data_IF_201384494969
#
_entry.id   IF_201384494969
#
_cell.length_a   1.000
_cell.length_b   1.000
_cell.length_c   1.000
_cell.angle_alpha   90.00
_cell.angle_beta   90.00
_cell.angle_gamma   90.00
#
_symmetry.space_group_name_H-M   'P 1'
#
loop_
_entity.id
_entity.type
_entity.pdbx_description
1 polymer ?
#
# COMPACT_ATOMS: atom_id res chain seq x y z
N UNK A 1 -24.69 30.78 -16.74
CA UNK A 1 -24.17 30.00 -17.82
C UNK A 1 -22.61 30.07 -18.12
N UNK A 2 -21.84 29.53 -17.67
CA UNK A 2 -19.65 29.59 -17.79
C UNK A 2 -19.59 28.52 -17.06
N UNK A 3 -19.85 27.15 -17.44
CA UNK A 3 -19.28 25.66 -16.91
C UNK A 3 -19.23 24.91 -18.77
N UNK A 4 -18.09 25.75 -19.34
CA UNK A 4 -18.07 24.57 -20.87
C UNK A 4 -16.29 24.68 -20.40
N UNK A 5 -15.59 25.12 -19.52
CA UNK A 5 -13.65 25.48 -20.05
C UNK A 5 -13.42 24.27 -19.76
N UNK A 6 -13.54 23.25 -18.82
CA UNK A 6 -13.32 21.77 -18.59
C UNK A 6 -12.28 21.04 -19.41
N UNK A 7 -12.70 21.07 -21.10
CA UNK A 7 -12.29 20.09 -21.75
C UNK A 7 -10.68 20.37 -22.00
N UNK A 8 -10.09 21.01 -21.75
CA UNK A 8 -8.61 21.15 -21.86
C UNK A 8 -7.74 20.33 -20.57
N UNK A 9 -8.14 19.52 -19.61
CA UNK A 9 -7.81 18.69 -18.53
C UNK A 9 -6.77 17.52 -19.08
N UNK A 10 -7.35 17.15 -20.25
CA UNK A 10 -6.76 15.97 -20.87
C UNK A 10 -5.44 15.80 -21.10
N UNK A 11 -4.54 16.99 -21.33
CA UNK A 11 -3.12 17.35 -21.93
C UNK A 11 -2.31 17.19 -20.50
N UNK A 12 -2.73 17.55 -19.34
CA UNK A 12 -2.22 17.87 -18.26
C UNK A 12 -1.57 16.35 -17.97
N UNK A 13 -2.63 15.49 -17.53
CA UNK A 13 -2.49 13.99 -17.09
C UNK A 13 -1.71 13.16 -18.08
N UNK A 14 -1.91 13.82 -19.32
CA UNK A 14 -1.33 12.53 -20.26
C UNK A 14 0.72 13.41 -20.34
N UNK A 15 0.84 14.54 -19.64
CA UNK A 15 1.95 15.08 -19.89
C UNK A 15 2.96 14.40 -18.53
N UNK A 16 1.97 14.18 -17.50
CA UNK A 16 2.70 13.68 -16.22
C UNK A 16 2.42 12.42 -16.10
N UNK A 17 1.91 11.62 -16.90
CA UNK A 17 2.12 9.98 -17.23
C UNK A 17 3.43 10.13 -18.27
N UNK A 18 4.02 11.01 -19.04
CA UNK A 18 5.31 10.65 -19.69
C UNK A 18 5.99 11.14 -18.65
N UNK A 19 6.36 12.08 -18.28
CA UNK A 19 7.22 12.72 -17.20
C UNK A 19 7.24 11.28 -15.81
N UNK A 20 6.31 10.55 -15.65
CA UNK A 20 6.75 9.53 -14.67
C UNK A 20 6.95 8.50 -15.34
N UNK A 21 6.98 8.12 -16.88
CA UNK A 21 7.16 6.70 -17.33
C UNK A 21 8.97 6.94 -17.58
N UNK A 22 9.39 8.24 -17.89
CA UNK A 22 10.78 8.66 -17.94
C UNK A 22 11.62 8.43 -16.93
N UNK A 23 11.01 9.20 -15.77
CA UNK A 23 11.94 8.65 -14.34
C UNK A 23 12.20 7.58 -14.13
N UNK A 24 10.83 6.61 -14.54
CA UNK A 24 10.88 5.11 -14.08
C UNK A 24 12.05 4.57 -15.18
N UNK A 25 12.14 4.94 -16.00
CA UNK A 25 12.77 3.87 -17.40
C UNK A 25 14.17 4.44 -16.83
N UNK A 26 14.56 5.70 -15.91
CA UNK A 26 15.81 5.73 -16.44
C UNK A 26 16.26 5.53 -15.16
N UNK A 27 15.66 5.64 -13.59
CA UNK A 27 15.86 4.53 -12.78
C UNK A 27 16.02 3.40 -13.17
N UNK A 28 15.17 2.49 -13.36
CA UNK A 28 15.43 0.87 -13.87
C UNK A 28 16.60 0.81 -14.87
N UNK A 29 17.53 1.59 -16.04
CA UNK A 29 18.05 1.62 -16.95
C UNK A 29 19.69 1.21 -16.11
N UNK A 30 19.53 2.60 -15.03
CA UNK A 30 20.56 2.55 -14.03
C UNK A 30 21.27 1.29 -13.34
N UNK A 31 19.92 1.01 -12.81
CA UNK A 31 20.29 -0.13 -11.64
C UNK A 31 20.10 -1.46 -12.69
N UNK A 32 19.24 -1.91 -13.88
CA UNK A 32 19.75 -3.46 -14.72
C UNK A 32 21.18 -2.59 -14.97
N UNK A 33 21.27 -1.86 -15.30
CA UNK A 33 23.14 -1.49 -15.67
C UNK A 33 24.31 -1.71 -14.56
N UNK A 34 23.87 -1.44 -13.17
CA UNK A 34 24.71 -2.05 -11.94
C UNK A 34 24.84 -3.49 -12.29
N UNK A 35 23.81 -3.52 -12.24
CA UNK A 35 23.55 -5.08 -12.06
C UNK A 35 24.13 -5.87 -12.79
N UNK A 36 23.79 -5.59 -14.33
CA UNK A 36 24.58 -6.29 -15.39
C UNK A 36 26.14 -6.28 -15.20
N UNK A 37 26.82 -5.01 -14.70
CA UNK A 37 27.88 -4.93 -14.36
C UNK A 37 28.71 -5.66 -13.55
N UNK A 38 27.98 -5.99 -12.52
CA UNK A 38 27.87 -6.44 -11.45
C UNK A 38 28.34 -8.20 -11.72
N UNK A 39 27.50 -8.60 -12.57
CA UNK A 39 27.28 -9.95 -12.84
C UNK A 39 28.23 -10.48 -14.09
N UNK A 40 28.71 -9.59 -14.61
CA UNK A 40 29.35 -9.29 -15.84
C UNK A 40 31.47 -9.67 -14.67
N UNK A 41 31.78 -9.04 -13.71
CA UNK A 41 33.11 -9.30 -12.98
C UNK A 41 32.57 -10.34 -12.71
N UNK A 42 31.36 -11.00 -11.57
CA UNK A 42 31.45 -12.50 -11.28
C UNK A 42 31.58 -13.49 -12.51
N UNK A 43 31.11 -13.66 -13.63
CA UNK A 43 31.34 -14.07 -14.51
C UNK A 43 32.34 -14.41 -15.19
N UNK A 44 33.36 -13.19 -15.23
CA UNK A 44 34.83 -13.09 -15.56
C UNK A 44 35.89 -13.41 -14.42
N UNK A 45 35.27 -13.84 -13.55
CA UNK A 45 36.07 -14.54 -12.29
C UNK A 45 36.67 -13.40 -12.02
N UNK A 46 36.16 -12.33 -12.04
CA UNK A 46 37.21 -10.75 -11.39
C UNK A 46 37.15 -10.89 -9.81
N UNK A 47 36.17 -10.92 -9.18
CA UNK A 47 36.08 -11.87 -8.11
C UNK A 47 36.59 -12.95 -7.28
N UNK A 48 36.99 -13.81 -8.17
CA UNK A 48 37.19 -15.26 -7.53
C UNK A 48 38.47 -15.64 -6.81
N UNK A 49 39.38 -14.07 -6.30
CA UNK A 49 40.29 -14.01 -5.40
C UNK A 49 39.62 -13.29 -4.29
N UNK A 50 38.38 -12.76 -3.96
CA UNK A 50 37.61 -12.97 -3.01
C UNK A 50 37.24 -14.08 -2.29
N UNK A 51 37.45 -14.23 -0.79
CA UNK A 51 36.37 -15.51 0.10
C UNK A 51 34.92 -14.87 -0.03
N UNK A 52 34.20 -16.21 0.33
CA UNK A 52 33.20 -15.61 0.06
C UNK A 52 32.31 -14.67 1.14
N UNK A 53 33.26 -14.17 2.51
CA UNK A 53 33.27 -13.58 3.32
C UNK A 53 33.29 -12.01 2.54
N UNK A 54 34.52 -11.87 1.75
CA UNK A 54 34.73 -10.99 1.36
C UNK A 54 33.92 -9.99 -0.15
N UNK A 55 33.11 -10.98 -0.72
CA UNK A 55 32.47 -11.13 -1.68
C UNK A 55 30.95 -10.65 -1.54
N UNK A 56 30.14 -11.09 -0.01
CA UNK A 56 29.08 -10.46 0.75
C UNK A 56 29.58 -8.81 0.98
N UNK A 57 30.62 -8.48 1.04
CA UNK A 57 30.84 -6.84 1.74
C UNK A 57 30.84 -6.36 -0.02
N UNK A 58 31.05 -6.86 -1.41
CA UNK A 58 30.83 -6.33 -2.58
C UNK A 58 29.32 -6.25 -2.87
N UNK A 59 28.74 -7.18 -2.33
CA UNK A 59 27.07 -7.34 -2.19
C UNK A 59 26.49 -6.02 -1.84
N UNK A 60 26.99 -5.90 -0.11
CA UNK A 60 26.42 -4.95 0.32
C UNK A 60 26.87 -3.43 -0.12
N UNK A 61 28.32 -3.55 -0.57
CA UNK A 61 28.09 -2.43 -1.09
C UNK A 61 27.12 -1.77 -2.56
N UNK A 62 27.11 -2.83 -3.37
CA UNK A 62 26.13 -2.36 -4.43
C UNK A 62 24.71 -2.22 -4.15
N UNK A 63 24.23 -3.17 -3.25
CA UNK A 63 23.09 -2.41 -2.65
C UNK A 63 23.01 -1.28 -2.28
N UNK A 64 24.29 -0.68 -1.61
CA UNK A 64 23.59 0.77 -0.71
C UNK A 64 24.14 1.40 -2.03
N UNK A 65 25.12 1.20 -3.19
CA UNK A 65 24.82 2.21 -3.51
C UNK A 65 23.68 2.28 -4.80
N UNK A 66 22.53 1.08 -4.79
CA UNK A 66 21.57 0.88 -5.87
C UNK A 66 20.04 2.51 -5.08
N UNK A 67 20.82 1.62 -3.20
CA UNK A 67 19.49 2.29 -2.41
C UNK A 67 19.89 4.04 -2.40
N UNK A 68 20.93 4.50 -2.55
CA UNK A 68 21.24 6.03 -2.40
C UNK A 68 20.94 6.44 -3.92
N UNK A 69 20.67 5.41 -4.88
CA UNK A 69 20.81 6.15 -6.02
C UNK A 69 19.01 6.47 -6.42
N UNK A 70 18.19 5.04 -5.99
CA UNK A 70 16.45 5.54 -5.03
C UNK A 70 16.35 6.15 -4.35
N UNK A 71 17.01 6.89 -3.26
CA UNK A 71 16.50 7.70 -2.42
C UNK A 71 17.14 9.24 -3.15
N UNK A 72 17.88 9.41 -4.11
CA UNK A 72 17.99 10.51 -4.89
C UNK A 72 16.29 10.42 -5.62
N UNK A 73 16.39 10.09 -6.38
CA UNK A 73 14.74 10.11 -7.28
C UNK A 73 13.58 9.89 -5.97
N UNK A 74 13.66 9.15 -4.88
CA UNK A 74 12.56 9.50 -3.85
C UNK A 74 12.47 11.15 -3.57
N UNK A 75 13.77 11.44 -3.04
CA UNK A 75 13.81 12.89 -2.47
C UNK A 75 13.87 14.09 -3.70
N UNK A 76 13.47 13.48 -4.73
CA UNK A 76 13.48 14.71 -5.95
C UNK A 76 11.94 14.56 -6.33
N UNK A 77 11.29 13.68 -6.23
CA UNK A 77 9.77 13.60 -7.15
C UNK A 77 8.83 13.34 -5.77
N UNK A 78 9.36 13.28 -4.46
CA UNK A 78 8.47 12.57 -3.50
C UNK A 78 8.92 12.97 -2.16
N UNK A 79 8.46 11.68 -1.00
CA UNK A 79 8.82 12.19 0.20
C UNK A 79 9.27 10.61 0.60
N UNK A 80 9.92 10.36 1.62
CA UNK A 80 9.93 9.27 2.52
C UNK A 80 8.81 8.55 3.23
N UNK A 81 7.70 10.06 3.91
CA UNK A 81 6.94 9.58 4.46
C UNK A 81 5.61 9.08 3.15
N UNK A 82 5.57 9.87 2.15
CA UNK A 82 4.94 9.42 1.33
C UNK A 82 5.06 8.10 0.82
N UNK A 83 5.77 7.53 0.58
CA UNK A 83 6.51 6.42 0.05
C UNK A 83 6.15 5.22 1.26
N UNK A 84 5.73 5.79 2.73
CA UNK A 84 5.54 4.67 3.61
C UNK A 84 6.60 4.34 4.35
N UNK A 85 7.83 5.10 4.62
CA UNK A 85 8.60 4.41 5.11
C UNK A 85 8.31 5.00 7.19
N UNK A 86 7.45 6.04 7.34
CA UNK A 86 7.16 6.39 8.49
C UNK A 86 5.77 5.81 9.36
N UNK A 87 6.00 4.74 9.82
CA UNK A 87 4.53 4.60 10.63
C UNK A 87 4.87 4.52 12.40
N UNK A 88 3.86 4.65 12.81
CA UNK A 88 3.86 4.27 14.08
C UNK A 88 3.18 3.16 14.76
N UNK A 89 3.13 1.71 13.62
CA UNK A 89 3.07 0.78 13.71
C UNK A 89 3.89 -0.53 13.70
N UNK A 90 5.27 -0.03 13.52
CA UNK A 90 6.88 -0.45 13.08
C UNK A 90 6.52 -1.58 13.41
N UNK A 91 6.70 -1.98 15.20
CA UNK A 91 6.30 -3.45 15.53
C UNK A 91 5.20 -4.33 14.87
N UNK A 92 4.36 -4.09 14.70
CA UNK A 92 3.65 -4.67 14.29
C UNK A 92 3.71 -5.41 12.65
N UNK A 93 4.32 -4.05 12.06
CA UNK A 93 4.68 -4.04 10.41
C UNK A 93 5.83 -5.28 10.17
N UNK A 94 6.74 -5.05 11.11
CA UNK A 94 7.59 -6.68 11.72
C UNK A 94 7.07 -8.00 12.04
N UNK A 95 6.25 -7.73 12.93
CA UNK A 95 5.25 -9.31 13.46
C UNK A 95 4.71 -9.84 11.91
N UNK A 96 4.37 -8.93 10.88
CA UNK A 96 3.30 -9.34 9.87
C UNK A 96 4.25 -9.78 8.78
N UNK A 97 5.65 -9.20 8.63
CA UNK A 97 6.57 -9.34 7.06
C UNK A 97 7.27 -10.57 7.58
N UNK A 98 7.63 -10.90 9.41
CA UNK A 98 8.01 -11.84 9.82
C UNK A 98 6.65 -13.61 9.45
N UNK A 99 5.67 -13.22 9.80
CA UNK A 99 4.35 -14.10 9.68
C UNK A 99 4.30 -14.55 8.44
N UNK A 100 4.02 -13.61 7.10
CA UNK A 100 3.98 -13.27 5.88
C UNK A 100 5.39 -14.39 5.24
N UNK A 101 6.42 -14.53 5.88
CA UNK A 101 7.57 -15.64 5.18
C UNK A 101 7.55 -16.70 6.14
N UNK A 102 6.87 -16.84 6.97
CA UNK A 102 6.82 -18.01 8.06
C UNK A 102 6.34 -19.47 6.89
N UNK A 103 5.63 -18.91 6.09
CA UNK A 103 5.06 -19.90 5.14
C UNK A 103 6.29 -20.62 4.14
N UNK A 104 7.43 -19.74 3.96
CA UNK A 104 8.42 -20.17 3.66
C UNK A 104 9.57 -20.67 3.99
N UNK A 105 9.71 -20.55 5.64
CA UNK A 105 10.44 -21.15 6.70
C UNK A 105 9.98 -22.83 6.64
N UNK A 106 8.72 -22.81 6.50
CA UNK A 106 7.99 -24.22 6.75
C UNK A 106 8.29 -25.00 5.63
N UNK A 107 7.79 -24.63 4.26
CA UNK A 107 8.74 -24.79 2.66
C UNK A 107 9.57 -25.09 2.91
N UNK A 108 10.93 -24.39 3.77
CA UNK A 108 11.97 -24.98 3.34
C UNK A 108 12.36 -25.84 4.49
N UNK A 109 11.90 -26.16 5.48
CA UNK A 109 12.29 -27.16 6.34
C UNK A 109 11.62 -28.48 5.87
N UNK A 110 10.33 -28.26 4.91
CA UNK A 110 10.25 -29.84 4.80
C UNK A 110 10.60 -30.23 3.11
N UNK A 111 10.82 -29.06 2.64
CA UNK A 111 11.24 -29.77 0.93
C UNK A 111 13.19 -29.35 0.58
N UNK A 112 13.86 -28.57 1.49
CA UNK A 112 15.31 -28.04 1.16
C UNK A 112 15.69 -28.86 2.25
N UNK A 113 17.14 -29.02 1.72
CA UNK A 113 17.95 -29.71 2.87
C UNK A 113 18.26 -29.21 4.12
N UNK A 114 18.95 -30.21 5.08
CA UNK A 114 19.22 -29.61 6.32
C UNK A 114 20.05 -28.03 6.43
N UNK A 115 19.74 -27.16 7.14
CA UNK A 115 20.35 -26.05 6.73
C UNK A 115 21.71 -25.99 7.23
N UNK A 116 22.51 -25.06 5.86
CA UNK A 116 23.90 -24.97 5.93
C UNK A 116 24.71 -24.77 6.65
N UNK A 117 25.44 -25.74 7.65
CA UNK A 117 26.12 -25.61 8.81
C UNK A 117 26.99 -24.56 8.53
N UNK A 118 26.39 -23.40 9.30
CA UNK A 118 27.49 -21.95 9.16
C UNK A 118 27.82 -21.26 10.34
N UNK A 119 29.04 -20.62 10.14
CA UNK A 119 29.21 -20.18 11.63
C UNK A 119 28.00 -19.29 11.80
N UNK A 120 28.23 -18.29 13.50
CA UNK A 120 27.21 -17.35 13.65
C UNK A 120 27.40 -15.65 12.91
N UNK A 121 29.18 -15.82 12.37
CA UNK A 121 28.86 -14.82 11.81
C UNK A 121 28.39 -14.37 10.22
N UNK A 122 28.67 -15.66 9.40
CA UNK A 122 27.96 -15.98 7.92
C UNK A 122 26.21 -15.80 8.43
N UNK A 123 25.94 -16.39 9.46
CA UNK A 123 24.29 -16.18 9.37
C UNK A 123 23.92 -14.62 9.46
N UNK A 124 24.98 -13.83 10.61
CA UNK A 124 24.80 -12.57 10.68
C UNK A 124 25.00 -12.09 9.69
N UNK A 125 25.90 -11.95 8.59
CA UNK A 125 25.78 -11.20 7.78
C UNK A 125 24.98 -11.60 6.64
N UNK A 126 24.32 -12.90 6.65
CA UNK A 126 23.30 -13.28 5.46
C UNK A 126 21.80 -12.11 6.33
N UNK A 127 22.18 -12.21 7.22
CA UNK A 127 20.60 -11.43 8.04
C UNK A 127 20.87 -9.99 7.31
N UNK A 128 22.16 -9.27 7.63
CA UNK A 128 22.01 -8.01 7.29
C UNK A 128 21.96 -7.60 5.48
N UNK A 129 22.47 -8.68 4.61
CA UNK A 129 22.02 -8.41 3.05
C UNK A 129 20.45 -8.42 3.31
N UNK A 130 20.30 -9.68 2.80
CA UNK A 130 18.70 -9.42 2.85
C UNK A 130 18.28 -8.91 3.24
N UNK A 131 18.52 -7.80 4.79
CA UNK A 131 17.52 -6.91 4.80
C UNK A 131 18.05 -5.30 4.05
N UNK A 132 19.14 -5.79 3.40
CA UNK A 132 19.46 -4.49 2.51
C UNK A 132 19.21 -4.59 1.37
N UNK A 133 18.63 -6.17 0.83
CA UNK A 133 17.71 -6.19 -0.39
C UNK A 133 16.83 -6.04 -0.41
N UNK A 134 15.64 -6.39 0.79
CA UNK A 134 14.30 -5.98 0.85
C UNK A 134 14.34 -4.28 1.03
N UNK A 135 15.14 -3.79 2.06
CA UNK A 135 15.17 -2.35 2.26
C UNK A 135 15.64 -1.65 0.18
N UNK A 136 15.97 -2.34 -0.48
CA UNK A 136 16.66 -1.28 -1.53
C UNK A 136 15.98 -1.73 -2.60
N UNK A 137 15.18 -3.05 -2.75
CA UNK A 137 14.30 -3.38 -3.93
C UNK A 137 13.34 -3.36 -3.85
N UNK A 138 12.53 -3.52 -2.52
CA UNK A 138 11.29 -2.63 -1.86
C UNK A 138 10.78 -1.14 -2.05
N UNK A 139 12.27 -0.24 -1.98
CA UNK A 139 11.91 0.96 -2.17
C UNK A 139 11.72 1.77 -3.45
N UNK A 140 13.20 0.56 -4.52
CA UNK A 140 12.57 0.99 -5.93
C UNK A 140 11.21 0.65 -6.44
N UNK A 141 10.55 -0.71 -5.98
CA UNK A 141 9.68 -1.65 -6.80
C UNK A 141 8.30 -0.71 -6.23
N UNK A 142 7.89 -1.09 -4.46
CA UNK A 142 7.12 -0.47 -4.24
C UNK A 142 6.79 0.76 -3.46
N UNK A 143 7.95 1.11 -3.17
CA UNK A 143 8.43 2.97 -2.94
C UNK A 143 8.53 3.93 -3.58
N UNK A 144 9.00 3.82 -4.92
CA UNK A 144 9.04 4.54 -5.69
C UNK A 144 8.15 4.52 -7.27
N UNK A 145 8.18 2.98 -7.84
CA UNK A 145 7.99 2.80 -9.13
C UNK A 145 6.41 2.28 -9.01
N UNK A 146 5.54 1.62 -7.88
CA UNK A 146 4.10 1.43 -7.43
C UNK A 146 3.46 2.84 -6.97
N UNK A 147 4.21 3.60 -6.31
CA UNK A 147 3.78 4.64 -5.68
C UNK A 147 3.44 6.27 -6.95
N UNK A 148 4.36 5.90 -7.84
CA UNK A 148 4.53 7.08 -8.78
C UNK A 148 2.96 6.37 -10.01
N UNK A 149 3.23 4.96 -10.13
CA UNK A 149 1.75 4.55 -11.20
C UNK A 149 0.94 4.60 -10.42
N UNK A 150 0.54 4.44 -9.43
CA UNK A 150 -0.73 5.18 -8.58
C UNK A 150 -1.37 6.08 -8.09
N UNK A 151 -0.53 7.29 -9.46
CA UNK A 151 -0.70 8.46 -9.30
C UNK A 151 -1.75 8.55 -10.65
N UNK A 152 -1.23 7.69 -11.74
CA UNK A 152 -1.80 7.55 -13.43
C UNK A 152 -2.87 6.76 -12.97
N UNK A 153 -2.66 5.58 -12.69
CA UNK A 153 -3.49 4.32 -13.05
C UNK A 153 -3.83 3.42 -11.66
N UNK A 154 -4.67 2.64 -11.77
CA UNK A 154 -5.39 2.09 -10.78
C UNK A 154 -4.66 1.10 -10.06
N UNK A 155 -4.50 1.11 -8.54
CA UNK A 155 -4.01 0.52 -7.87
C UNK A 155 -3.82 -0.81 -8.38
N UNK A 156 -4.29 -1.86 -8.96
CA UNK A 156 -4.56 -3.03 -9.43
C UNK A 156 -3.28 -3.05 -10.74
N UNK A 157 -3.44 -2.23 -11.35
CA UNK A 157 -2.60 -2.15 -12.68
C UNK A 157 -1.49 -1.97 -12.24
N UNK A 158 -0.87 -0.59 -11.22
CA UNK A 158 0.29 -0.15 -10.84
C UNK A 158 1.51 -1.64 -9.87
N UNK A 159 0.49 -2.54 -9.23
CA UNK A 159 0.86 -3.68 -8.87
C UNK A 159 1.48 -4.79 -9.91
N UNK A 160 0.35 -4.76 -11.01
CA UNK A 160 0.84 -5.85 -11.59
C UNK A 160 1.85 -5.24 -12.81
N UNK A 161 2.11 -4.08 -12.88
CA UNK A 161 3.44 -3.37 -14.01
C UNK A 161 4.33 -3.45 -13.02
N UNK A 162 3.94 -3.49 -11.81
CA UNK A 162 5.35 -3.07 -11.09
C UNK A 162 6.14 -4.60 -10.27
N UNK A 163 5.08 -5.40 -10.28
CA UNK A 163 5.51 -7.24 -10.15
C UNK A 163 6.43 -7.41 -11.89
N UNK A 164 5.87 -7.27 -12.38
CA UNK A 164 6.63 -7.85 -13.87
C UNK A 164 7.88 -7.00 -14.32
N UNK A 165 7.98 -5.55 -13.87
CA UNK A 165 9.34 -4.70 -13.73
C UNK A 165 10.44 -5.54 -13.11
N UNK A 166 9.80 -6.17 -11.58
CA UNK A 166 9.76 -6.95 -10.43
C UNK A 166 10.67 -8.28 -11.03
N UNK A 167 9.99 -8.82 -11.54
CA UNK A 167 10.50 -10.17 -12.66
C UNK A 167 11.51 -9.94 -13.23
N UNK A 168 11.36 -8.81 -14.23
CA UNK A 168 12.20 -8.26 -15.06
C UNK A 168 13.56 -8.15 -14.66
N UNK A 169 14.02 -7.18 -13.57
CA UNK A 169 14.98 -6.65 -13.48
C UNK A 169 15.95 -8.79 -12.84
N UNK A 170 15.08 -9.61 -12.10
CA UNK A 170 16.09 -10.65 -11.92
C UNK A 170 16.49 -11.78 -13.51
N UNK A 171 15.72 -11.14 -14.62
CA UNK A 171 16.02 -11.79 -15.79
C UNK A 171 17.30 -12.47 -15.88
N UNK A 172 18.68 -11.23 -15.78
CA UNK A 172 19.79 -10.77 -16.28
C UNK A 172 19.89 -12.62 -15.43
N UNK A 173 20.13 -12.65 -14.45
CA UNK A 173 20.69 -13.60 -13.67
C UNK A 173 19.92 -14.52 -13.49
N UNK A 174 18.93 -14.90 -14.02
CA UNK A 174 18.37 -16.18 -14.34
C UNK A 174 18.29 -16.79 -15.92
N UNK A 175 18.86 -16.34 -16.16
CA UNK A 175 19.48 -16.87 -17.44
C UNK A 175 20.75 -16.82 -17.55
N UNK A 176 22.17 -16.30 -16.98
CA UNK A 176 22.80 -17.03 -16.81
C UNK A 176 23.13 -18.03 -16.00
N UNK A 177 22.05 -17.95 -14.63
CA UNK A 177 22.69 -19.42 -13.85
C UNK A 177 21.19 -20.57 -14.53
N UNK A 178 20.44 -20.02 -15.23
CA UNK A 178 19.64 -21.28 -14.97
C UNK A 178 18.84 -21.85 -16.46
N UNK A 179 19.67 -20.93 -17.34
CA UNK A 179 19.19 -20.89 -19.14
C UNK A 179 17.54 -20.55 -19.37
N UNK A 180 17.39 -21.61 -20.32
CA UNK A 180 16.04 -21.53 -20.53
C UNK A 180 14.64 -21.33 -18.83
N UNK A 181 15.50 -22.52 -18.26
CA UNK A 181 14.43 -23.01 -16.93
C UNK A 181 14.37 -21.70 -15.94
N UNK A 182 15.43 -20.50 -15.98
CA UNK A 182 14.95 -19.12 -15.60
C UNK A 182 13.82 -18.45 -15.86
N UNK A 183 13.20 -18.39 -17.25
CA UNK A 183 11.97 -18.48 -17.51
C UNK A 183 10.96 -18.56 -16.64
N UNK A 184 10.87 -20.29 -15.93
CA UNK A 184 10.32 -20.58 -14.66
C UNK A 184 9.90 -19.75 -13.22
N UNK A 185 11.35 -19.43 -13.18
CA UNK A 185 11.68 -18.49 -12.24
C UNK A 185 10.91 -16.99 -12.27
N UNK A 186 10.43 -16.27 -13.42
CA UNK A 186 9.70 -15.25 -13.91
C UNK A 186 8.84 -14.88 -13.08
N UNK A 187 7.53 -16.10 -13.45
CA UNK A 187 6.80 -16.45 -12.93
C UNK A 187 6.89 -16.40 -11.06
N UNK A 188 7.61 -17.13 -10.46
CA UNK A 188 7.58 -17.16 -9.39
C UNK A 188 8.00 -15.61 -9.02
N UNK A 189 9.12 -14.88 -9.59
CA UNK A 189 8.98 -13.67 -9.35
C UNK A 189 8.30 -12.43 -9.59
N UNK A 190 7.03 -12.62 -10.48
CA UNK A 190 6.10 -12.22 -10.84
C UNK A 190 4.86 -12.56 -9.78
N UNK A 191 4.86 -13.77 -9.13
CA UNK A 191 3.87 -13.36 -8.36
C UNK A 191 4.68 -13.16 -6.86
N UNK A 192 5.83 -13.25 -6.56
CA UNK A 192 6.21 -12.72 -5.23
C UNK A 192 6.21 -10.90 -5.31
N UNK A 193 6.10 -10.45 -6.48
CA UNK A 193 5.82 -9.39 -7.43
C UNK A 193 4.44 -8.95 -6.59
N UNK A 194 3.31 -9.29 -7.22
CA UNK A 194 1.91 -8.81 -7.04
C UNK A 194 2.26 -9.00 -5.88
N UNK A 195 2.40 -9.77 -4.61
CA UNK A 195 2.11 -10.39 -3.14
C UNK A 195 2.60 -9.00 -2.34
N UNK A 196 4.24 -8.60 -3.18
CA UNK A 196 4.51 -7.46 -2.43
C UNK A 196 3.74 -6.06 -2.41
N UNK A 197 3.17 -6.12 -3.92
CA UNK A 197 2.45 -4.76 -3.87
C UNK A 197 1.36 -5.34 -3.29
N UNK A 198 0.56 -6.33 -3.10
CA UNK A 198 -0.71 -5.75 -2.29
C UNK A 198 -0.51 -5.45 -1.06
N UNK A 199 0.92 -6.49 0.00
CA UNK A 199 1.22 -5.65 0.86
C UNK A 199 1.33 -4.29 1.40
N UNK A 200 2.26 -3.70 0.56
CA UNK A 200 2.19 -2.20 -0.01
C UNK A 200 1.23 -1.63 -0.07
N UNK A 201 0.40 -2.07 -0.34
CA UNK A 201 -1.04 -1.41 -0.35
C UNK A 201 -1.87 -1.62 0.41
N UNK A 202 -2.04 -2.93 1.38
CA UNK A 202 -2.70 -2.61 2.28
C UNK A 202 -2.33 -1.83 3.59
N UNK A 203 -1.33 -2.60 4.09
CA UNK A 203 -0.52 -1.86 5.29
C UNK A 203 0.03 -0.36 5.03
N UNK A 204 -0.11 0.05 3.79
CA UNK A 204 0.25 1.27 4.04
C UNK A 204 1.79 2.08 4.29
N UNK A 205 2.72 1.12 4.30
CA UNK A 205 3.89 1.15 5.26
C UNK A 205 4.74 0.60 4.56
N UNK A 206 6.69 0.41 3.94
CA UNK A 206 7.31 0.02 3.50
C UNK A 206 7.81 -1.26 4.38
N UNK A 207 7.85 -0.84 5.89
CA UNK A 207 8.41 -1.75 6.94
C UNK A 207 7.84 -3.30 6.78
N UNK A 208 7.06 -3.45 6.65
CA UNK A 208 6.23 -4.83 6.68
C UNK A 208 6.93 -5.50 5.53
N UNK A 209 6.86 -4.73 4.06
CA UNK A 209 6.80 -5.38 2.81
C UNK A 209 8.57 -5.79 2.88
N UNK A 210 9.63 -4.81 3.38
CA UNK A 210 10.73 -4.73 3.62
C UNK A 210 11.27 -6.15 4.41
N UNK A 211 10.74 -6.22 5.52
CA UNK A 211 10.69 -7.35 6.53
C UNK A 211 10.25 -8.20 5.85
N UNK A 212 9.03 -9.10 5.24
CA UNK A 212 8.42 -9.67 4.31
C UNK A 212 9.54 -10.27 3.02
N UNK A 213 10.31 -9.43 2.76
CA UNK A 213 11.04 -9.90 1.75
C UNK A 213 12.43 -10.20 2.04
N UNK A 214 12.80 -9.51 3.03
CA UNK A 214 14.34 -9.64 4.10
C UNK A 214 14.04 -10.91 4.37
N UNK A 215 13.03 -11.62 5.21
CA UNK A 215 13.07 -13.20 5.64
C UNK A 215 13.24 -13.61 4.56
N UNK A 216 12.08 -13.65 3.44
CA UNK A 216 12.16 -14.65 2.17
C UNK A 216 13.76 -14.71 1.84
N UNK A 217 14.34 -14.15 1.73
CA UNK A 217 15.65 -13.91 0.93
C UNK A 217 16.77 -14.59 1.91
N UNK A 218 15.91 -14.48 3.30
CA UNK A 218 16.74 -14.74 4.66
C UNK A 218 17.02 -16.10 4.55
N UNK A 219 15.60 -16.89 4.71
CA UNK A 219 15.52 -18.23 4.58
C UNK A 219 15.89 -18.84 3.39
N UNK A 220 15.55 -18.34 2.18
CA UNK A 220 16.18 -19.16 0.78
C UNK A 220 17.62 -19.04 1.11
N UNK A 221 18.38 -18.75 1.42
CA UNK A 221 19.77 -18.53 1.97
C UNK A 221 20.44 -19.44 2.52
N UNK A 222 19.84 -19.40 3.82
CA UNK A 222 20.09 -20.71 5.33
C UNK A 222 19.81 -21.40 4.10
N UNK A 223 18.85 -22.00 4.01
CA UNK A 223 18.42 -23.54 3.36
C UNK A 223 18.16 -23.85 1.75
N UNK A 224 19.50 -22.75 1.27
CA UNK A 224 19.30 -23.28 -0.18
C UNK A 224 20.42 -24.24 -0.15
N UNK A 225 20.35 -24.90 -1.37
CA UNK A 225 21.23 -26.52 -1.59
C UNK A 225 22.57 -25.85 -2.26
N UNK A 226 23.59 -26.21 -1.08
CA UNK A 226 25.50 -25.68 -1.39
C UNK A 226 25.93 -25.95 -2.79
N UNK A 227 25.12 -27.06 -3.85
CA UNK A 227 25.25 -27.57 -5.41
C UNK A 227 24.46 -26.58 -6.20
N UNK A 228 24.69 -25.26 -6.28
CA UNK A 228 23.84 -24.71 -7.95
C UNK A 228 25.09 -24.66 -8.72
N UNK A 229 26.10 -24.80 -8.21
CA UNK A 229 27.28 -24.95 -9.57
C UNK A 229 27.70 -25.73 -10.64
N UNK A 230 27.01 -27.27 -10.16
CA UNK A 230 26.77 -28.02 -11.22
C UNK A 230 25.64 -28.06 -11.93
N UNK A 231 25.32 -27.84 -13.54
CA UNK A 231 24.59 -28.06 -14.27
C UNK A 231 23.87 -29.52 -13.95
N UNK A 232 23.38 -30.04 -13.30
CA UNK A 232 22.73 -31.21 -12.99
C UNK A 232 21.92 -31.82 -14.44
N UNK A 233 22.19 -32.15 -15.58
CA UNK A 233 21.70 -33.15 -16.40
C UNK A 233 20.95 -34.44 -15.97
N UNK A 234 20.66 -34.16 -14.66
CA UNK A 234 20.01 -35.32 -14.02
C UNK A 234 19.11 -34.87 -13.35
N UNK A 235 17.70 -36.16 -12.66
CA UNK A 235 16.27 -35.64 -12.04
C UNK A 235 16.70 -34.88 -10.95
N UNK A 236 17.73 -34.24 -10.66
CA UNK A 236 17.77 -32.84 -9.65
C UNK A 236 17.21 -31.61 -10.29
N UNK A 237 17.36 -31.37 -11.47
CA UNK A 237 16.17 -30.48 -12.29
C UNK A 237 15.01 -30.48 -11.90
N UNK A 238 14.16 -31.32 -11.78
CA UNK A 238 12.98 -31.18 -11.76
C UNK A 238 12.48 -31.50 -9.90
N UNK A 239 13.77 -31.86 -9.09
CA UNK A 239 13.85 -31.41 -8.07
C UNK A 239 13.63 -29.89 -7.49
N UNK A 240 14.30 -29.50 -7.99
CA UNK A 240 14.83 -27.89 -7.87
C UNK A 240 13.26 -27.32 -8.59
N UNK A 241 12.85 -27.37 -9.74
CA UNK A 241 11.58 -27.04 -10.40
C UNK A 241 10.31 -27.13 -9.20
N UNK A 242 10.34 -27.96 -8.70
CA UNK A 242 9.34 -28.72 -8.24
C UNK A 242 9.57 -27.69 -6.92
N UNK A 243 10.58 -27.73 -6.05
CA UNK A 243 11.12 -26.98 -5.27
C UNK A 243 10.46 -25.30 -5.15
N UNK A 244 10.61 -24.60 -6.12
CA UNK A 244 10.11 -23.68 -6.62
C UNK A 244 9.02 -23.06 -6.81
N UNK A 245 8.19 -24.67 -7.29
CA UNK A 245 6.98 -24.53 -7.32
C UNK A 245 6.26 -24.20 -5.92
N UNK A 246 6.82 -25.38 -5.30
CA UNK A 246 6.30 -25.43 -3.80
C UNK A 246 6.64 -24.59 -3.00
N UNK A 247 7.71 -23.83 -3.09
CA UNK A 247 8.38 -22.63 -2.92
C UNK A 247 7.29 -21.38 -2.50
N UNK A 248 6.55 -21.53 -3.79
CA UNK A 248 5.69 -20.81 -4.45
C UNK A 248 4.23 -20.52 -3.44
N UNK A 249 4.05 -22.02 -3.57
CA UNK A 249 2.90 -22.86 -2.38
C UNK A 249 3.15 -21.95 -1.26
N UNK A 250 3.83 -22.26 -0.81
CA UNK A 250 4.61 -22.14 0.99
C UNK A 250 4.12 -20.45 1.09
N UNK A 251 4.65 -20.30 0.05
CA UNK A 251 4.12 -17.99 0.37
C UNK A 251 2.82 -18.12 0.07
N UNK A 252 2.37 -18.85 -0.89
CA UNK A 252 0.70 -18.24 -0.83
C UNK A 252 -0.19 -18.70 0.50
N UNK A 253 0.62 -19.79 1.36
CA UNK A 253 0.02 -20.22 2.07
C UNK A 253 0.40 -18.84 4.06
N UNK A 254 1.50 -18.69 4.08
CA UNK A 254 2.06 -17.39 4.70
C UNK A 254 1.52 -16.46 4.34
N UNK A 255 1.14 -16.13 3.31
CA UNK A 255 0.11 -14.79 2.67
C UNK A 255 -1.39 -15.14 3.17
N UNK A 256 -1.50 -16.45 3.06
CA UNK A 256 -2.64 -16.61 4.03
C UNK A 256 -2.91 -16.27 5.21
N UNK A 257 -2.15 -16.75 5.92
CA UNK A 257 -1.84 -16.64 7.05
C UNK A 257 -2.27 -15.32 8.00
N UNK A 258 -1.12 -14.24 7.19
CA UNK A 258 -0.36 -12.83 6.99
C UNK A 258 -2.18 -12.10 6.11
N UNK A 259 -2.64 -12.58 5.74
CA UNK A 259 -4.03 -12.29 5.19
C UNK A 259 -5.48 -12.30 5.81
N UNK A 260 -5.21 -13.75 6.86
CA UNK A 260 -6.25 -13.53 7.65
C UNK A 260 -5.90 -12.82 8.94
N UNK A 261 -4.85 -12.56 9.38
CA UNK A 261 -4.46 -11.55 10.53
C UNK A 261 -4.85 -9.85 9.82
N UNK A 262 -4.28 -9.70 8.83
CA UNK A 262 -4.70 -8.73 8.16
C UNK A 262 -6.52 -8.55 8.23
N UNK A 263 -7.08 -8.98 7.46
CA UNK A 263 -8.59 -9.06 7.46
C UNK A 263 -8.73 -8.98 8.84
N UNK A 264 -8.83 -10.06 9.71
CA UNK A 264 -9.18 -10.14 11.14
C UNK A 264 -9.03 -8.40 12.11
N UNK A 265 -7.92 -8.15 11.76
CA UNK A 265 -7.41 -6.74 11.88
C UNK A 265 -7.99 -5.51 11.80
N UNK A 266 -8.77 -5.43 9.97
CA UNK A 266 -9.45 -4.81 9.32
C UNK A 266 -10.96 -4.92 10.23
N UNK A 267 -11.40 -6.02 10.11
CA UNK A 267 -12.70 -6.24 11.10
C UNK A 267 -12.61 -5.30 12.04
N UNK A 268 -11.58 -5.67 13.01
CA UNK A 268 -11.68 -5.10 14.44
C UNK A 268 -11.37 -3.34 14.50
N UNK A 269 -10.69 -3.28 14.01
CA UNK A 269 -10.35 -1.38 13.38
C UNK A 269 -11.93 -0.83 12.58
N UNK A 270 -12.28 -1.47 12.00
CA UNK A 270 -13.70 -0.77 11.33
C UNK A 270 -14.85 -1.23 12.60
N UNK A 271 -14.50 -2.10 13.59
CA UNK A 271 -15.55 -2.16 14.50
C UNK A 271 -15.39 -0.91 15.71
N UNK A 272 -13.92 -0.78 15.92
CA UNK A 272 -13.62 0.42 16.89
C UNK A 272 -13.79 1.76 16.31
N UNK A 273 -13.84 2.17 15.00
CA UNK A 273 -13.67 3.56 14.11
C UNK A 273 -15.48 3.66 14.26
N UNK A 274 -16.28 2.25 13.74
CA UNK A 274 -17.55 2.98 13.76
C UNK A 274 -18.10 3.14 15.68
N UNK A 275 -17.49 2.41 16.98
CA UNK A 275 -17.66 2.81 18.13
C UNK A 275 -17.47 4.40 18.19
N UNK A 276 -16.32 4.61 17.67
CA UNK A 276 -16.32 6.32 17.54
C UNK A 276 -17.11 6.90 17.20
N UNK A 277 -16.86 6.93 15.94
CA UNK A 277 -18.43 7.43 15.20
C UNK A 277 -19.69 7.97 15.49
N UNK A 278 -20.23 6.57 16.12
CA UNK A 278 -21.43 6.17 16.99
C UNK A 278 -21.27 7.23 18.06
N UNK A 279 -20.27 7.14 19.03
CA UNK A 279 -20.48 8.03 20.62
C UNK A 279 -19.95 9.67 19.89
N UNK A 280 -19.40 10.03 18.76
CA UNK A 280 -19.17 11.36 18.49
C UNK A 280 -20.21 11.90 18.07
N UNK A 281 -21.61 11.10 16.99
CA UNK A 281 -22.82 11.14 16.60
C UNK A 281 -23.42 11.69 17.82
N UNK A 282 -23.60 10.77 18.79
CA UNK A 282 -24.29 10.88 19.99
C UNK A 282 -23.95 12.14 20.88
N UNK A 283 -22.63 12.60 21.12
CA UNK A 283 -21.90 13.78 21.86
C UNK A 283 -23.01 14.97 21.23
N UNK A 284 -22.87 14.80 19.58
CA UNK A 284 -23.00 16.36 18.93
C UNK A 284 -24.51 16.28 19.21
N UNK A 285 -25.45 15.54 18.90
CA UNK A 285 -27.15 15.09 19.21
C UNK A 285 -27.21 15.81 20.68
N UNK A 286 -26.64 15.26 21.89
CA UNK A 286 -26.63 16.13 23.40
C UNK A 286 -26.26 17.73 22.92
N UNK A 287 -25.54 17.95 22.24
CA UNK A 287 -24.72 18.95 22.34
C UNK A 287 -25.49 20.02 21.37
N UNK A 288 -26.04 20.02 20.28
CA UNK A 288 -27.30 20.35 19.29
C UNK A 288 -28.65 20.43 20.39
N UNK A 289 -29.34 19.31 20.90
CA UNK A 289 -30.30 19.16 21.55
C UNK A 289 -30.05 20.46 22.74
N UNK A 290 -29.15 20.74 23.69
CA UNK A 290 -28.75 21.67 24.80
C UNK A 290 -29.08 22.76 24.45
N UNK A 291 -28.54 23.21 22.72
CA UNK A 291 -28.31 24.36 21.81
C UNK A 291 -29.96 25.06 22.23
N UNK A 292 -30.65 23.70 21.42
CA UNK A 292 -32.25 24.24 21.32
C UNK A 292 -33.45 24.65 22.61
N UNK A 293 -32.81 23.60 23.85
CA UNK A 293 -33.25 24.02 24.65
C UNK A 293 -32.90 25.37 25.73
N UNK A 294 -31.57 26.11 25.03
CA UNK A 294 -31.35 27.32 25.47
C UNK A 294 -32.01 27.97 24.63
N UNK A 295 -31.91 27.98 23.01
CA UNK A 295 -33.04 28.90 22.36
C UNK A 295 -34.69 29.27 22.91
N UNK A 296 -35.31 27.99 23.31
CA UNK A 296 -36.60 28.18 23.60
C UNK A 296 -36.97 28.75 24.91
N UNK A 297 -35.71 28.74 25.45
CA UNK A 297 -35.44 29.75 26.88
C UNK A 297 -36.04 31.35 26.51
N UNK A 298 -34.93 31.72 25.29
CA UNK A 298 -34.71 33.38 24.93
C UNK A 298 -35.98 33.46 23.93
N UNK A 299 -36.63 32.74 23.41
CA UNK A 299 -37.76 33.15 22.22
C UNK A 299 -38.59 31.94 22.00
N UNK A 300 -39.71 31.78 22.71
CA UNK A 300 -40.82 31.04 22.59
C UNK A 300 -41.67 30.93 21.06
N UNK A 301 -41.37 31.83 20.65
CA UNK A 301 -42.11 31.72 19.33
C UNK A 301 -41.37 31.45 18.12
N UNK A 302 -39.90 30.61 18.94
CA UNK A 302 -39.09 30.03 17.76
C UNK A 302 -40.11 28.60 17.43
N UNK A 303 -41.06 28.25 17.37
CA UNK A 303 -42.20 27.00 17.78
C UNK A 303 -42.31 26.34 15.95
N UNK A 304 -42.58 27.53 15.31
CA UNK A 304 -42.78 27.68 13.19
C UNK A 304 -41.42 27.04 12.62
N UNK A 305 -40.23 27.62 13.08
CA UNK A 305 -38.86 26.85 12.44
C UNK A 305 -38.30 25.42 12.61
N UNK A 306 -38.94 24.82 13.85
CA UNK A 306 -39.04 23.95 14.31
C UNK A 306 -39.33 22.54 13.47
N UNK A 307 -40.23 22.69 13.05
CA UNK A 307 -41.03 21.87 12.43
C UNK A 307 -40.33 21.55 10.77
N UNK A 308 -39.54 22.29 10.49
CA UNK A 308 -38.73 22.24 9.13
C UNK A 308 -37.02 21.27 9.67
N UNK A 309 -36.89 22.16 10.92
CA UNK A 309 -35.78 21.08 11.56
C UNK A 309 -36.09 19.85 12.00
N UNK A 310 -37.05 19.84 12.60
CA UNK A 310 -37.25 18.56 12.82
C UNK A 310 -37.52 17.34 11.70
N UNK A 311 -38.03 17.75 10.95
CA UNK A 311 -38.04 16.82 9.31
C UNK A 311 -36.85 16.74 9.04
N UNK A 312 -35.98 17.59 8.98
CA UNK A 312 -34.80 17.39 8.46
C UNK A 312 -33.86 16.46 9.25
N UNK A 313 -33.61 16.37 11.01
CA UNK A 313 -33.57 15.83 11.60
C UNK A 313 -33.60 14.36 11.68
N UNK A 314 -35.33 14.43 10.91
CA UNK A 314 -35.66 13.02 11.40
C UNK A 314 -35.21 12.42 9.91
N UNK A 315 -35.41 12.61 8.75
CA UNK A 315 -34.60 12.16 7.31
C UNK A 315 -33.43 12.24 7.45
N UNK A 316 -32.69 12.95 8.05
CA UNK A 316 -31.28 12.35 8.13
C UNK A 316 -31.06 11.28 9.48
N UNK A 317 -32.05 11.02 10.07
CA UNK A 317 -31.71 9.98 11.12
C UNK A 317 -31.98 8.41 10.48
N UNK A 318 -33.16 8.15 9.51
CA UNK A 318 -33.43 7.21 8.62
C UNK A 318 -32.63 7.17 7.35
N UNK A 319 -32.30 8.51 6.86
CA UNK A 319 -31.08 7.75 6.28
C UNK A 319 -30.03 7.22 6.35
N UNK A 320 -29.51 7.67 7.58
CA UNK A 320 -28.22 7.55 8.60
C UNK A 320 -28.42 5.70 9.04
N UNK A 321 -29.74 5.57 9.70
CA UNK A 321 -30.24 4.28 9.86
C UNK A 321 -30.47 3.20 8.84
N UNK A 322 -31.03 3.43 7.80
CA UNK A 322 -31.35 2.72 6.56
C UNK A 322 -30.03 2.47 5.39
N UNK A 323 -29.17 3.42 5.59
CA UNK A 323 -27.44 3.31 5.38
C UNK A 323 -26.85 2.06 5.99
N UNK A 324 -27.41 2.08 7.47
CA UNK A 324 -26.47 1.32 8.58
C UNK A 324 -26.54 0.13 8.19
N UNK A 325 -28.14 -0.14 7.80
CA UNK A 325 -28.23 -1.64 7.43
C UNK A 325 -27.88 -2.67 6.23
N UNK A 326 -27.51 -1.44 5.39
CA UNK A 326 -27.22 -1.52 4.06
C UNK A 326 -25.83 -1.69 3.64
N UNK A 327 -25.12 -0.75 4.31
CA UNK A 327 -23.63 -0.66 3.87
C UNK A 327 -22.34 -1.91 4.24
N UNK A 328 -21.71 -1.95 3.08
CA UNK A 328 -20.51 -2.96 3.34
C UNK A 328 -19.01 -1.76 3.55
N UNK A 329 -18.09 -2.49 3.95
CA UNK A 329 -17.08 -1.92 4.45
C UNK A 329 -16.27 -1.02 3.89
N UNK A 330 -16.04 -0.94 2.45
CA UNK A 330 -15.23 -0.24 1.46
C UNK A 330 -16.11 0.99 1.40
N UNK A 331 -17.43 0.93 1.95
CA UNK A 331 -18.23 2.67 1.98
C UNK A 331 -17.77 3.50 2.67
N UNK A 332 -17.30 3.27 4.47
CA UNK A 332 -16.97 4.08 5.37
C UNK A 332 -15.95 4.53 5.35
N UNK A 333 -15.15 4.84 4.06
CA UNK A 333 -13.74 6.19 4.76
C UNK A 333 -14.87 6.97 3.81
N UNK A 334 -15.12 7.16 2.57
CA UNK A 334 -15.99 8.54 1.74
C UNK A 334 -16.59 8.55 2.71
N UNK A 335 -18.06 7.91 3.68
CA UNK A 335 -18.68 8.93 4.56
C UNK A 335 -18.06 9.57 5.62
N UNK A 336 -16.92 8.71 6.13
CA UNK A 336 -16.55 9.95 7.30
C UNK A 336 -16.00 11.43 6.43
N UNK A 337 -15.43 11.19 5.47
CA UNK A 337 -15.15 12.87 4.93
C UNK A 337 -16.68 13.55 4.61
N UNK A 338 -18.09 12.90 4.14
CA UNK A 338 -19.00 13.48 4.14
C UNK A 338 -19.61 14.12 5.51
N UNK A 339 -19.38 12.63 6.40
CA UNK A 339 -19.99 13.40 7.80
C UNK A 339 -19.47 14.92 8.28
N UNK A 340 -17.83 14.77 7.94
CA UNK A 340 -17.24 16.34 7.87
C UNK A 340 -17.57 17.35 7.43
N UNK A 341 -17.86 17.11 6.46
CA UNK A 341 -18.66 17.83 5.50
C UNK A 341 -19.85 18.67 6.17
N UNK A 342 -20.97 17.75 6.44
CA UNK A 342 -22.15 17.76 7.22
C UNK A 342 -21.80 18.62 7.94
N UNK A 343 -20.95 18.37 9.48
CA UNK A 343 -20.38 19.03 10.28
C UNK A 343 -20.07 20.21 10.03
N UNK A 344 -19.38 20.62 9.26
CA UNK A 344 -18.89 21.91 8.09
C UNK A 344 -20.44 23.05 8.57
N UNK A 345 -21.00 22.07 7.81
CA UNK A 345 -22.44 23.07 6.84
C UNK A 345 -23.30 23.14 8.43
N UNK A 346 -23.69 22.39 9.47
CA UNK A 346 -24.04 22.63 10.67
C UNK A 346 -23.56 23.60 11.24
N UNK A 347 -22.43 23.50 11.13
CA UNK A 347 -22.13 24.65 12.09
C UNK A 347 -22.11 26.16 11.90
N UNK A 348 -22.45 26.32 10.44
CA UNK A 348 -22.20 27.75 9.43
C UNK A 348 -23.72 28.45 9.75
N UNK A 349 -24.67 26.96 9.53
CA UNK A 349 -26.11 27.81 10.03
C UNK A 349 -25.84 27.91 11.78
N UNK A 350 -25.14 27.31 12.17
CA UNK A 350 -25.85 28.05 13.97
C UNK A 350 -25.06 28.89 14.19
N UNK A 351 -23.99 28.98 13.43
CA UNK A 351 -23.29 30.44 13.43
C UNK A 351 -23.92 31.53 13.48
N UNK A 352 -24.43 31.51 12.29
CA UNK A 352 -25.74 32.55 11.78
C UNK A 352 -26.77 32.66 11.72
N UNK A 353 -27.41 33.18 13.38
CA UNK A 353 -28.84 33.64 13.11
C UNK A 353 -29.33 34.19 12.06
N UNK A 354 -30.15 33.47 11.18
CA UNK A 354 -30.33 34.38 9.77
C UNK A 354 -31.50 35.08 9.63
N UNK A 355 -31.38 35.92 10.61
CA UNK A 355 -32.85 37.11 10.32
C UNK A 355 -32.25 38.16 9.12
N UNK A 356 -30.76 38.34 8.74
CA UNK A 356 -30.44 38.53 7.48
C UNK A 356 -30.55 37.83 5.92
N UNK A 357 -31.58 38.42 4.91
CA UNK A 357 -31.59 37.34 3.60
C UNK A 357 -29.65 37.77 3.22
N UNK A 358 -28.98 38.08 3.47
CA UNK A 358 -27.67 38.67 2.33
C UNK A 358 -26.76 37.41 3.19
N UNK A 359 -26.81 36.99 4.10
CA UNK A 359 -26.28 36.00 4.79
C UNK A 359 -26.73 34.82 4.77
N UNK A 360 -27.84 34.43 4.41
CA UNK A 360 -28.81 33.16 3.71
C UNK A 360 -28.09 33.06 2.75
N UNK A 361 -28.17 34.01 2.04
CA UNK A 361 -27.72 33.76 0.19
C UNK A 361 -26.08 32.68 0.32
N UNK A 362 -25.41 33.46 1.23
CA UNK A 362 -23.81 33.02 1.15
C UNK A 362 -24.00 31.67 1.73
N UNK A 363 -24.85 31.50 2.87
CA UNK A 363 -24.73 30.35 3.56
C UNK A 363 -25.54 28.98 2.49
N UNK A 364 -26.29 29.38 1.64
CA UNK A 364 -27.14 28.63 0.57
C UNK A 364 -25.86 28.38 -0.85
N UNK A 365 -25.25 29.09 -0.95
CA UNK A 365 -24.02 29.22 -2.34
C UNK A 365 -22.83 28.43 -1.58
N UNK A 366 -22.81 28.01 -0.22
CA UNK A 366 -22.09 26.95 0.40
C UNK A 366 -22.72 26.17 0.66
N UNK A 367 -23.57 25.82 1.22
CA UNK A 367 -24.11 24.63 0.90
C UNK A 367 -24.39 23.99 -0.42
N UNK A 368 -24.59 24.70 -1.73
CA UNK A 368 -24.94 24.15 -2.65
C UNK A 368 -23.79 23.57 -3.46
N UNK A 369 -22.17 24.46 -3.09
CA UNK A 369 -20.75 23.75 -3.00
C UNK A 369 -20.57 22.66 -2.34
N UNK A 370 -21.08 22.19 -1.50
CA UNK A 370 -21.20 21.07 -0.54
C UNK A 370 -22.09 19.70 -1.36
N UNK A 371 -23.05 20.28 -1.31
CA UNK A 371 -24.16 19.14 -1.92
C UNK A 371 -23.50 19.22 -3.15
N UNK A 372 -22.96 20.05 -4.32
CA UNK A 372 -22.58 19.61 -5.76
C UNK A 372 -21.51 18.59 -5.41
N UNK A 373 -21.01 17.78 -4.40
CA UNK A 373 -19.88 17.05 -3.76
C UNK A 373 -20.09 16.15 -3.40
N UNK A 374 -21.59 16.06 -2.76
CA UNK A 374 -22.31 14.08 -2.81
C UNK A 374 -22.65 13.37 -3.91
N UNK A 375 -22.25 12.51 -3.59
CA UNK A 375 -23.08 11.43 -4.81
C UNK A 375 -24.81 11.81 -4.61
N UNK A 376 -25.25 11.47 -6.14
CA UNK A 376 -26.65 12.49 -6.27
C UNK A 376 -27.23 11.24 -5.56
N UNK A 377 -27.60 9.71 -5.40
CA UNK A 377 -28.35 9.32 -4.54
C UNK A 377 -28.39 9.74 -3.30
N UNK A 378 -27.60 10.57 -2.50
CA UNK A 378 -27.75 11.01 -1.38
C UNK A 378 -28.47 12.83 -1.25
N UNK A 379 -27.93 13.47 -2.63
CA UNK A 379 -28.95 14.68 -2.73
C UNK A 379 -30.69 14.37 -2.92
N UNK A 380 -30.75 13.09 -3.86
CA UNK A 380 -31.87 12.91 -4.28
C UNK A 380 -32.61 12.49 -2.80
N UNK A 381 -32.16 12.11 -1.91
CA UNK A 381 -32.87 11.46 -0.45
C UNK A 381 -32.98 13.15 -0.06
N UNK A 382 -32.49 14.16 0.02
CA UNK A 382 -32.68 15.38 0.46
C UNK A 382 -33.93 15.84 -0.31
N UNK A 383 -34.14 16.27 -1.66
CA UNK A 383 -34.82 16.31 -2.64
C UNK A 383 -36.01 16.17 -2.99
N UNK A 384 -36.26 15.07 -2.48
CA UNK A 384 -37.63 14.63 -2.53
C UNK A 384 -38.40 14.29 -1.47
N UNK A 385 -39.59 15.60 -1.52
CA UNK A 385 -40.58 15.61 -0.16
C UNK A 385 -41.29 13.86 0.23
#
# INVERSE_FOLDING_TARGET
MNTINDINKPNEIQKNNKKTWINIIILLSIITGIIIIFYLIEYFGLLDFLTPFQGNFVNIGIYLIMFGITTIFIIKDTTFKKIGFISNKILINIGIGILGSSGFLIAAIIFMQTPNIMNLITIFIILILSLLVGLTEESIFRGYIQQKLNESYKSIWSILITALLFAAIHMPRMIFELGILGLVGLFSFTQLGIIFGYYRKYLNNMTGVIILHAFWDYWLLIFAPLNLGSIPTDPVDLIMLLSFLLTGLGLAFGLLLSGLLITWKLVDHTKEDFTEFKRDLSIDKRRANKKISNLKKIDPEFNESNNLRLRLESKMKTAIEEFLKNSTIDNFMEYKNYYKILKKIKKLILKHNVSNPAKRLVIDREIKHYESRLPQEFVDMFEYP
#
